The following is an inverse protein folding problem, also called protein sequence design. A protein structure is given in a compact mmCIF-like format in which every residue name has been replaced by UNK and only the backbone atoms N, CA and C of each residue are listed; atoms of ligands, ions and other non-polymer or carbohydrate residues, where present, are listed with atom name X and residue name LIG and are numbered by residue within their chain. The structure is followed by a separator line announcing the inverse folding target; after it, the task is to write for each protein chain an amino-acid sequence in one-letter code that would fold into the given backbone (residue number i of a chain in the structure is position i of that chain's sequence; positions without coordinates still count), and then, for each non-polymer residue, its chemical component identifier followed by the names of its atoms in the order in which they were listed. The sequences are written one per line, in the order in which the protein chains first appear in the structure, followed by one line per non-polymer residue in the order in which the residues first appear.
data_IF_243852745760
#
_entry.id   IF_243852745760
#
_cell.length_a   1.000
_cell.length_b   1.000
_cell.length_c   1.000
_cell.angle_alpha   90.00
_cell.angle_beta   90.00
_cell.angle_gamma   90.00
#
_symmetry.space_group_name_H-M   'P 1'
#
loop_
_entity.id
_entity.type
_entity.pdbx_description
1 polymer ?
#
# COMPACT_ATOMS: atom_id res chain seq x y z
N UNK A 1 24.29 31.20 -52.43
CA UNK A 1 24.07 30.68 -51.48
C UNK A 1 25.81 30.70 -51.12
N UNK A 2 26.62 30.92 -50.04
CA UNK A 2 27.73 30.21 -49.75
C UNK A 2 28.04 28.87 -49.12
N UNK A 3 28.62 28.02 -49.59
CA UNK A 3 27.97 26.26 -48.93
C UNK A 3 28.95 26.79 -47.56
N UNK A 4 29.82 27.16 -47.47
CA UNK A 4 29.89 27.46 -46.05
C UNK A 4 28.83 27.41 -44.49
N UNK A 5 27.82 28.56 -45.61
CA UNK A 5 27.02 29.07 -44.90
C UNK A 5 25.87 27.98 -44.73
N UNK A 6 25.54 27.13 -46.10
CA UNK A 6 24.89 25.85 -46.03
C UNK A 6 25.20 24.92 -44.50
N UNK A 7 26.83 24.50 -45.00
CA UNK A 7 27.17 23.60 -43.95
C UNK A 7 27.11 24.08 -41.92
N UNK A 8 27.10 25.09 -42.74
CA UNK A 8 26.72 25.59 -40.81
C UNK A 8 25.57 25.74 -40.14
N UNK A 9 24.67 25.86 -41.18
CA UNK A 9 22.96 25.52 -40.58
C UNK A 9 23.16 24.45 -40.34
N UNK A 10 23.45 22.93 -41.66
CA UNK A 10 23.34 21.88 -41.42
C UNK A 10 23.96 20.87 -40.08
N UNK A 11 25.30 21.66 -39.73
CA UNK A 11 25.93 21.34 -38.34
C UNK A 11 24.95 22.07 -37.23
N UNK A 12 24.78 22.90 -37.33
CA UNK A 12 23.51 23.18 -35.90
C UNK A 12 22.61 22.40 -36.03
N UNK A 13 21.84 22.37 -36.96
CA UNK A 13 20.22 21.55 -36.75
C UNK A 13 21.00 20.14 -36.40
N UNK A 14 22.26 19.31 -36.72
CA UNK A 14 22.40 17.98 -36.55
C UNK A 14 22.64 18.40 -34.70
N UNK A 15 23.37 18.85 -34.36
CA UNK A 15 23.29 19.29 -32.82
C UNK A 15 21.66 19.21 -32.15
N UNK A 16 21.01 20.05 -32.59
CA UNK A 16 19.72 20.57 -32.03
C UNK A 16 18.99 19.00 -32.31
N UNK A 17 19.29 17.44 -32.85
CA UNK A 17 18.47 17.27 -33.51
C UNK A 17 19.01 16.01 -32.61
N UNK A 18 20.74 16.10 -32.35
CA UNK A 18 21.08 15.06 -30.82
C UNK A 18 20.75 15.59 -29.55
N UNK A 19 20.66 17.07 -29.67
CA UNK A 19 20.20 17.19 -28.41
C UNK A 19 18.62 17.17 -27.73
N UNK A 20 18.15 17.08 -28.74
CA UNK A 20 16.34 16.55 -29.02
C UNK A 20 16.57 15.10 -28.78
N UNK A 21 17.07 14.27 -29.46
CA UNK A 21 16.81 13.17 -29.15
C UNK A 21 17.38 12.68 -27.74
N UNK A 22 18.58 13.21 -27.48
CA UNK A 22 19.29 12.88 -25.84
C UNK A 22 18.08 13.40 -24.75
N UNK A 23 17.36 14.68 -25.03
CA UNK A 23 16.57 14.77 -23.76
C UNK A 23 14.96 13.95 -24.27
N UNK A 24 14.55 13.75 -25.52
CA UNK A 24 13.58 13.09 -25.91
C UNK A 24 13.91 11.16 -24.71
N UNK A 25 15.12 10.57 -24.82
CA UNK A 25 15.46 9.54 -24.42
C UNK A 25 15.83 9.55 -23.11
N UNK A 26 15.91 10.96 -21.97
CA UNK A 26 16.45 10.43 -21.06
C UNK A 26 14.89 9.86 -19.92
N UNK A 27 14.95 8.80 -19.22
CA UNK A 27 13.60 8.56 -18.60
C UNK A 27 13.62 9.45 -17.64
N UNK A 28 12.19 9.99 -17.75
CA UNK A 28 11.20 10.72 -16.85
C UNK A 28 11.88 9.89 -15.23
N UNK A 29 12.62 10.84 -14.78
CA UNK A 29 12.94 10.55 -13.24
C UNK A 29 11.47 11.01 -12.62
N UNK A 30 10.61 9.36 -12.49
CA UNK A 30 9.56 9.62 -11.60
C UNK A 30 9.85 9.67 -10.02
N UNK A 31 9.87 10.94 -9.50
CA UNK A 31 10.13 11.37 -7.90
C UNK A 31 8.65 11.02 -7.41
N UNK A 32 9.81 10.12 -5.81
CA UNK A 32 9.14 9.45 -5.06
C UNK A 32 9.14 9.91 -3.62
N UNK A 33 8.92 10.48 -2.90
CA UNK A 33 8.74 10.78 -2.07
C UNK A 33 9.14 9.78 -0.69
N UNK A 34 10.26 10.09 0.31
CA UNK A 34 10.80 8.98 1.38
C UNK A 34 9.99 9.61 2.84
N UNK A 35 9.44 11.00 2.55
CA UNK A 35 8.24 11.07 3.91
C UNK A 35 6.97 10.62 3.98
N UNK A 36 6.48 9.76 4.66
CA UNK A 36 5.49 8.91 4.71
C UNK A 36 4.07 10.22 5.07
N UNK A 37 4.36 11.49 5.35
CA UNK A 37 3.21 12.64 5.28
C UNK A 37 2.81 13.25 3.91
N UNK A 38 4.03 12.75 2.66
CA UNK A 38 3.98 13.44 1.62
C UNK A 38 3.08 12.23 1.05
N UNK A 39 2.88 10.54 1.32
CA UNK A 39 2.44 9.27 0.32
C UNK A 39 0.75 9.97 1.02
N UNK A 40 0.01 10.54 1.36
CA UNK A 40 -1.26 11.17 1.73
C UNK A 40 -1.92 12.49 0.98
N UNK A 41 -2.99 12.08 -0.01
CA UNK A 41 -2.82 13.50 -1.33
C UNK A 41 -4.37 13.56 -0.31
N UNK A 42 -4.72 14.81 -0.29
CA UNK A 42 -5.89 15.37 0.26
C UNK A 42 -6.95 15.83 -0.93
N UNK A 43 -8.08 14.53 -1.10
CA UNK A 43 -8.80 14.61 -1.92
C UNK A 43 -10.08 16.15 -2.07
N UNK A 44 -10.40 16.47 -0.91
CA UNK A 44 -11.26 17.30 -0.34
C UNK A 44 -11.04 17.71 1.08
N UNK A 45 -11.90 18.36 2.05
CA UNK A 45 -11.60 18.88 3.34
C UNK A 45 -11.59 17.98 4.52
N UNK A 46 -12.16 16.96 4.05
CA UNK A 46 -12.46 15.29 4.93
C UNK A 46 -11.80 14.15 4.06
N UNK A 47 -11.65 13.74 3.50
CA UNK A 47 -11.26 12.88 2.39
C UNK A 47 -9.95 12.84 2.20
N UNK A 48 -8.96 11.94 2.22
CA UNK A 48 -7.56 12.13 1.91
C UNK A 48 -7.55 10.23 0.99
N UNK A 49 -6.34 10.69 0.30
CA UNK A 49 -6.27 9.05 -0.29
C UNK A 49 -4.49 8.46 0.12
N UNK A 50 -4.40 7.61 0.64
CA UNK A 50 -3.20 7.37 0.62
C UNK A 50 -2.58 6.43 -1.04
N UNK A 51 -1.07 7.43 -1.49
CA UNK A 51 -0.64 7.18 -3.28
C UNK A 51 -0.23 5.87 -2.82
N UNK A 52 -0.88 5.19 -3.35
CA UNK A 52 -0.18 4.01 -3.46
C UNK A 52 1.29 3.58 -4.12
N UNK A 53 1.52 4.45 -5.50
CA UNK A 53 2.65 4.73 -6.30
C UNK A 53 3.61 5.28 -5.37
N UNK A 54 3.50 6.53 -4.23
CA UNK A 54 4.55 6.63 -3.44
C UNK A 54 4.78 5.84 -2.66
N UNK A 55 4.07 4.97 -1.66
CA UNK A 55 4.27 4.17 -0.79
C UNK A 55 5.40 2.68 -1.24
N UNK A 56 4.91 2.57 -2.23
CA UNK A 56 5.66 1.32 -3.06
C UNK A 56 6.87 1.95 -3.98
N UNK A 57 7.00 2.95 -4.56
CA UNK A 57 7.58 3.69 -5.45
C UNK A 57 7.58 2.75 -6.58
N UNK A 58 6.48 2.85 -6.93
CA UNK A 58 5.77 2.10 -8.52
C UNK A 58 6.12 0.64 -8.53
N UNK A 59 6.61 -0.12 -7.39
CA UNK A 59 6.23 -1.33 -7.34
C UNK A 59 4.84 -2.19 -7.37
N UNK A 60 3.89 -1.39 -7.02
CA UNK A 60 2.62 -1.89 -7.41
C UNK A 60 1.50 -0.95 -7.87
N UNK A 61 0.41 -1.58 -8.16
CA UNK A 61 -0.65 -1.43 -9.18
C UNK A 61 -2.24 -1.90 -8.81
N UNK A 62 -2.75 -0.54 -8.60
CA UNK A 62 -4.56 -1.07 -7.56
C UNK A 62 -5.08 -1.11 -8.95
N UNK A 63 -6.30 -1.77 -8.64
CA UNK A 63 -6.84 -2.02 -9.65
C UNK A 63 -8.60 -1.79 -9.18
N UNK A 64 -8.55 -1.37 -8.22
CA UNK A 64 -9.73 -0.84 -7.28
C UNK A 64 -10.21 -2.25 -6.62
N UNK A 65 -9.88 -3.23 -6.81
CA UNK A 65 -10.38 -4.78 -6.28
C UNK A 65 -9.30 -5.22 -5.46
N UNK A 66 -7.92 -5.29 -6.44
CA UNK A 66 -6.89 -6.01 -5.80
C UNK A 66 -5.55 -5.12 -5.65
N UNK A 67 -4.49 -5.19 -5.10
CA UNK A 67 -3.24 -4.46 -5.32
C UNK A 67 -1.98 -5.34 -5.69
N UNK A 68 -1.97 -5.70 -6.70
CA UNK A 68 -0.63 -6.24 -7.57
C UNK A 68 0.52 -5.64 -7.24
N UNK A 69 1.57 -6.25 -7.10
CA UNK A 69 3.03 -6.07 -6.83
C UNK A 69 3.72 -7.01 -7.30
N UNK A 70 5.19 -6.40 -7.76
CA UNK A 70 6.11 -7.19 -8.96
C UNK A 70 7.23 -6.98 -7.89
N UNK A 71 7.85 -8.09 -8.30
CA UNK A 71 9.27 -8.42 -7.68
C UNK A 71 10.01 -8.83 -8.63
N UNK A 72 11.24 -8.54 -8.99
CA UNK A 72 11.99 -9.53 -9.65
C UNK A 72 11.54 -10.64 -10.54
N UNK A 73 10.15 -10.33 -11.35
CA UNK A 73 9.33 -10.52 -12.20
C UNK A 73 8.31 -11.69 -12.14
N UNK A 74 8.27 -11.95 -10.68
CA UNK A 74 7.39 -11.98 -9.91
C UNK A 74 6.10 -11.66 -9.88
N UNK A 75 4.78 -11.73 -9.79
CA UNK A 75 3.94 -10.65 -9.86
C UNK A 75 2.95 -11.85 -8.26
N UNK A 76 2.76 -10.70 -7.47
CA UNK A 76 1.65 -11.17 -6.43
C UNK A 76 0.85 -10.23 -6.21
N UNK A 77 -0.48 -10.69 -5.73
CA UNK A 77 -1.84 -10.08 -5.59
C UNK A 77 -2.42 -10.12 -4.70
N UNK A 78 -2.97 -8.91 -3.99
CA UNK A 78 -3.46 -9.39 -2.47
C UNK A 78 -5.19 -8.55 -3.13
N UNK A 79 -5.94 -8.95 -2.17
CA UNK A 79 -7.38 -8.83 -2.42
C UNK A 79 -7.41 -8.15 -1.49
N UNK A 80 -8.39 -6.95 -1.19
CA UNK A 80 -8.71 -6.01 -0.35
C UNK A 80 -9.82 -7.03 -0.06
N UNK A 81 -9.55 -7.66 1.57
CA UNK A 81 -10.47 -7.83 2.42
C UNK A 81 -10.36 -8.18 4.15
N UNK A 82 -11.54 -8.47 4.67
CA UNK A 82 -11.70 -8.31 5.99
C UNK A 82 -12.39 -8.54 6.30
N UNK A 83 -13.04 -9.04 7.85
CA UNK A 83 -13.76 -9.38 8.77
C UNK A 83 -14.26 -8.08 9.79
N UNK A 84 -15.73 -7.94 9.53
CA UNK A 84 -16.08 -7.29 10.52
C UNK A 84 -16.93 -7.59 11.65
N UNK A 85 -16.65 -7.43 13.32
CA UNK A 85 -17.68 -8.59 14.12
C UNK A 85 -17.58 -10.19 13.33
N UNK A 86 -16.46 -10.70 12.88
CA UNK A 86 -16.56 -12.25 12.10
C UNK A 86 -16.96 -12.04 10.82
N UNK A 87 -17.90 -11.15 10.55
CA UNK A 87 -18.57 -10.96 8.79
C UNK A 87 -17.76 -11.01 7.91
N UNK A 88 -17.10 -11.95 6.85
CA UNK A 88 -16.18 -11.82 6.24
C UNK A 88 -16.76 -10.96 4.98
N UNK A 89 -16.01 -9.78 4.60
CA UNK A 89 -15.88 -8.91 3.09
C UNK A 89 -14.98 -8.36 2.18
N UNK A 90 -15.18 -8.29 1.05
CA UNK A 90 -14.34 -7.86 0.21
C UNK A 90 -14.05 -5.71 -0.05
N UNK A 91 -13.84 -5.48 0.30
CA UNK A 91 -13.32 -3.80 -0.18
C UNK A 91 -14.28 -2.62 0.92
N UNK A 92 -15.76 -3.82 1.38
CA UNK A 92 -16.68 -2.73 2.09
C UNK A 92 -17.80 -3.65 2.79
N UNK A 93 -18.27 -3.40 3.87
CA UNK A 93 -18.45 -4.20 4.57
C UNK A 93 -19.94 -3.28 5.21
N UNK A 94 -20.89 -3.28 5.03
CA UNK A 94 -22.49 -2.35 5.04
C UNK A 94 -22.98 -3.46 5.80
N UNK A 95 -23.74 -2.64 6.59
CA UNK A 95 -25.26 -3.25 7.35
C UNK A 95 -25.95 -2.15 7.88
N UNK A 96 -27.13 -2.25 7.55
CA UNK A 96 -28.39 -1.51 7.46
C UNK A 96 -28.44 -0.17 6.85
N UNK A 97 -27.72 -0.08 5.48
CA UNK A 97 -27.05 0.74 4.30
C UNK A 97 -26.22 1.49 4.79
N UNK A 98 -25.59 1.33 5.86
CA UNK A 98 -24.08 2.29 6.21
C UNK A 98 -23.24 1.33 6.04
N UNK A 99 -22.14 1.97 5.39
CA UNK A 99 -21.01 1.53 5.42
C UNK A 99 -20.19 1.68 6.76
N UNK A 100 -19.75 0.44 7.49
CA UNK A 100 -19.28 0.30 8.98
C UNK A 100 -17.59 -0.17 8.94
N UNK A 101 -17.16 -0.39 7.63
CA UNK A 101 -15.69 -0.84 7.60
C UNK A 101 -15.30 -0.54 6.09
N UNK A 102 -14.21 -0.45 5.45
CA UNK A 102 -13.59 -0.24 3.86
C UNK A 102 -12.19 -0.33 4.26
N UNK A 103 -12.07 -1.38 3.24
CA UNK A 103 -10.43 -1.67 3.09
C UNK A 103 -10.00 -0.88 1.47
N UNK A 104 -9.46 0.16 1.53
CA UNK A 104 -8.59 0.86 0.55
C UNK A 104 -7.56 2.05 0.37
N UNK A 105 -7.75 2.65 -0.25
CA UNK A 105 -6.71 3.81 -0.54
C UNK A 105 -7.07 5.09 0.27
N UNK A 106 -8.38 5.14 0.19
CA UNK A 106 -9.22 6.56 0.23
C UNK A 106 -9.85 6.25 1.59
N UNK A 107 -9.27 7.21 2.76
CA UNK A 107 -9.80 7.29 4.07
C UNK A 107 -10.19 8.81 4.43
N UNK A 108 -11.28 8.56 5.57
CA UNK A 108 -12.42 9.84 5.76
C UNK A 108 -12.39 9.75 7.48
N UNK A 109 -11.12 10.32 8.09
CA UNK A 109 -11.00 10.10 9.54
C UNK A 109 -12.38 10.89 10.34
N UNK A 110 -13.21 10.44 10.99
CA UNK A 110 -14.17 10.92 11.98
C UNK A 110 -15.61 10.88 11.06
N UNK A 111 -15.49 10.03 10.46
CA UNK A 111 -16.97 9.73 9.65
C UNK A 111 -17.78 8.58 10.13
N UNK A 112 -17.27 7.38 10.85
CA UNK A 112 -17.60 6.41 11.83
C UNK A 112 -17.31 5.34 11.06
N UNK A 113 -16.65 5.15 9.77
CA UNK A 113 -16.45 3.76 9.03
C UNK A 113 -14.50 3.39 9.56
N UNK A 114 -14.57 2.34 9.85
CA UNK A 114 -13.22 1.91 10.00
C UNK A 114 -12.84 1.32 8.78
N UNK A 115 -11.32 2.45 8.71
CA UNK A 115 -11.05 2.15 7.04
C UNK A 115 -9.33 1.87 7.18
N UNK A 116 -9.17 1.52 6.32
CA UNK A 116 -7.49 0.53 6.97
C UNK A 116 -7.08 0.29 5.23
N UNK A 117 -6.06 -0.09 5.11
CA UNK A 117 -4.75 0.10 3.89
C UNK A 117 -3.63 -1.00 4.49
N UNK A 118 -3.35 -1.75 3.66
CA UNK A 118 -1.82 -2.33 3.59
C UNK A 118 -1.37 -2.49 1.80
N UNK A 119 0.21 -1.81 2.42
CA UNK A 119 0.82 -1.93 0.72
C UNK A 119 2.16 -2.58 1.15
N UNK A 120 2.67 -3.15 0.10
CA UNK A 120 4.01 -3.98 -0.16
C UNK A 120 5.17 -3.17 -0.89
N UNK A 121 6.09 -2.84 -0.33
CA UNK A 121 7.26 -2.33 -0.79
C UNK A 121 9.02 -3.80 -0.80
N UNK A 122 9.71 -3.71 -1.76
CA UNK A 122 10.79 -4.55 -1.36
C UNK A 122 11.76 -3.34 -1.53
N UNK A 123 12.61 -3.23 0.11
CA UNK A 123 13.49 -2.71 0.21
C UNK A 123 15.03 -3.38 0.88
N UNK A 124 16.01 -3.09 -0.18
CA UNK A 124 17.19 -3.88 0.20
C UNK A 124 16.75 -5.89 0.43
N UNK A 125 16.19 -6.04 -0.80
CA UNK A 125 16.02 -7.46 -0.69
C UNK A 125 14.33 -8.25 0.28
N UNK A 126 14.39 -6.99 1.09
CA UNK A 126 13.60 -7.20 2.26
C UNK A 126 12.01 -6.51 2.10
N UNK A 127 10.95 -7.30 2.10
CA UNK A 127 9.71 -7.24 2.01
C UNK A 127 9.12 -6.59 3.23
N UNK A 128 8.77 -4.85 2.82
CA UNK A 128 8.36 -4.06 4.36
C UNK A 128 6.46 -4.00 3.66
N UNK A 129 6.14 -3.98 4.87
CA UNK A 129 4.54 -3.83 4.86
C UNK A 129 4.26 -2.53 5.82
N UNK A 130 3.77 -1.69 4.78
CA UNK A 130 3.36 -0.26 5.62
C UNK A 130 1.46 -0.51 5.52
N UNK A 131 1.21 -0.21 6.82
CA UNK A 131 -0.11 -0.69 7.12
C UNK A 131 -0.84 0.92 7.46
N UNK A 132 -1.77 1.21 7.04
CA UNK A 132 -2.67 2.34 7.41
C UNK A 132 -3.40 2.79 7.58
N UNK A 133 -4.38 2.86 8.90
CA UNK A 133 -5.70 3.14 10.11
C UNK A 133 -5.61 4.42 10.02
N UNK A 134 -7.53 4.93 10.03
CA UNK A 134 -7.47 6.09 10.15
C UNK A 134 -7.89 5.99 11.70
N UNK A 135 -8.46 7.08 12.46
CA UNK A 135 -9.20 7.57 13.73
C UNK A 135 -10.16 6.76 14.42
N UNK A 136 -11.05 6.72 13.16
CA UNK A 136 -12.53 5.77 13.37
C UNK A 136 -11.69 4.26 14.14
N UNK A 137 -11.00 3.83 13.64
CA UNK A 137 -10.19 2.55 13.57
C UNK A 137 -9.31 2.35 15.17
N UNK A 138 -8.85 3.13 15.18
CA UNK A 138 -8.20 3.63 16.94
C UNK A 138 -8.98 3.91 17.78
N UNK A 139 -10.11 4.71 17.34
CA UNK A 139 -10.94 5.05 19.05
C UNK A 139 -12.02 3.36 18.75
N UNK A 140 -12.18 2.55 17.51
CA UNK A 140 -13.66 1.67 18.11
C UNK A 140 -12.80 0.65 18.13
N UNK A 141 -11.59 0.07 18.26
CA UNK A 141 -10.78 -1.16 18.03
C UNK A 141 -9.94 -0.83 19.42
N UNK A 142 -10.31 -0.93 20.63
CA UNK A 142 -9.61 -0.66 21.98
C UNK A 142 -7.56 -1.65 21.80
N UNK A 143 -7.59 -2.59 21.35
CA UNK A 143 -6.71 -3.57 20.61
C UNK A 143 -6.39 -3.77 19.13
N UNK A 144 -4.84 -3.95 19.04
CA UNK A 144 -5.23 -3.41 17.51
C UNK A 144 -3.41 -4.39 17.45
N UNK A 145 -3.37 -5.56 16.85
CA UNK A 145 -2.52 -6.09 16.79
C UNK A 145 -1.99 -6.81 15.26
N UNK A 146 -0.87 -6.61 14.92
CA UNK A 146 -0.43 -7.22 13.64
C UNK A 146 0.05 -8.44 14.05
N UNK A 147 -0.36 -9.37 13.00
CA UNK A 147 -0.33 -10.62 12.92
C UNK A 147 0.05 -11.75 11.56
N UNK A 148 1.70 -12.08 11.53
CA UNK A 148 2.09 -12.25 10.34
C UNK A 148 3.34 -13.25 10.23
N UNK A 149 3.82 -13.72 9.50
CA UNK A 149 5.19 -14.41 9.09
C UNK A 149 4.37 -16.11 9.02
N UNK A 150 5.08 -17.18 8.53
CA UNK A 150 5.13 -18.27 8.33
C UNK A 150 3.89 -19.05 9.76
N UNK A 151 2.63 -19.44 9.17
CA UNK A 151 1.37 -19.91 10.31
C UNK A 151 1.32 -18.98 11.32
N UNK A 152 1.23 -17.70 10.81
CA UNK A 152 1.29 -16.33 12.06
C UNK A 152 2.25 -16.21 13.20
N UNK A 153 3.28 -16.77 12.76
CA UNK A 153 3.98 -17.04 14.33
C UNK A 153 4.87 -15.55 14.79
N UNK A 154 4.90 -14.33 14.15
CA UNK A 154 4.83 -13.29 14.69
C UNK A 154 3.78 -12.40 14.72
N UNK A 155 4.21 -11.61 15.71
CA UNK A 155 3.00 -11.11 16.49
C UNK A 155 3.37 -9.86 17.29
N UNK A 156 2.97 -8.50 17.09
CA UNK A 156 3.30 -7.44 17.99
C UNK A 156 2.09 -6.10 18.22
N UNK A 157 1.76 -5.26 18.92
CA UNK A 157 0.72 -4.48 19.34
C UNK A 157 0.89 -3.26 17.77
N UNK A 158 0.41 -2.88 17.16
CA UNK A 158 0.14 -1.80 16.34
C UNK A 158 0.74 -0.50 16.94
N UNK A 159 1.77 0.03 16.62
CA UNK A 159 1.71 1.26 16.42
C UNK A 159 1.54 2.44 16.15
N UNK A 160 0.56 3.44 16.37
CA UNK A 160 -0.53 4.18 16.02
C UNK A 160 0.33 5.82 15.78
N UNK A 161 1.43 5.95 14.96
CA UNK A 161 2.01 7.09 14.35
C UNK A 161 1.24 7.82 13.15
N UNK A 162 1.30 9.10 14.19
CA UNK A 162 0.11 9.73 12.68
C UNK A 162 1.03 10.55 11.78
N UNK A 163 0.56 10.45 10.87
CA UNK A 163 1.57 10.51 8.97
C UNK A 163 0.85 11.70 8.68
N UNK A 164 -0.52 12.12 8.52
CA UNK A 164 -1.36 12.89 8.32
C UNK A 164 -2.59 13.27 9.31
N UNK A 165 -3.42 14.09 9.55
CA UNK A 165 -4.54 14.64 10.69
C UNK A 165 -5.89 13.20 10.65
N UNK A 166 -5.44 12.45 11.41
CA UNK A 166 -5.74 11.40 11.50
C UNK A 166 -5.97 10.13 10.93
N UNK A 167 -4.79 10.11 10.26
CA UNK A 167 -4.25 8.72 9.72
C UNK A 167 -2.97 8.58 10.29
N UNK A 168 -3.02 7.23 10.74
CA UNK A 168 -1.84 6.24 11.39
C UNK A 168 -1.01 5.30 10.73
N UNK A 169 -0.05 5.30 10.55
CA UNK A 169 0.92 4.39 9.82
C UNK A 169 1.27 3.32 10.73
N UNK A 170 1.57 1.65 10.78
CA UNK A 170 2.93 1.27 11.48
C UNK A 170 3.18 0.49 9.91
N UNK A 171 4.56 -0.12 10.34
CA UNK A 171 5.39 -0.80 9.32
C UNK A 171 5.93 -1.88 10.25
N UNK A 172 6.09 -3.13 9.32
CA UNK A 172 6.19 -4.40 9.84
C UNK A 172 7.22 -4.68 8.52
N UNK A 173 8.53 -5.41 8.80
CA UNK A 173 9.52 -6.10 7.88
C UNK A 173 8.82 -7.74 8.06
N UNK A 174 8.64 -8.58 6.39
CA UNK A 174 7.58 -9.29 6.58
C UNK A 174 8.88 -10.66 6.54
N UNK A 175 8.11 -11.69 6.81
CA UNK A 175 8.82 -12.74 7.12
C UNK A 175 9.19 -13.44 5.83
N UNK A 176 10.67 -13.44 5.01
CA UNK A 176 10.84 -14.12 3.83
C UNK A 176 10.54 -15.51 4.23
N UNK A 177 10.12 -16.54 5.53
CA UNK A 177 9.23 -17.81 5.41
C UNK A 177 8.05 -17.90 5.03
N UNK A 178 7.66 -16.80 5.36
CA UNK A 178 5.93 -16.30 4.28
C UNK A 178 5.77 -16.92 2.74
N UNK A 179 6.77 -16.71 2.04
CA UNK A 179 6.82 -16.50 0.51
C UNK A 179 7.05 -18.30 0.43
N UNK A 180 6.66 -19.29 -0.80
CA UNK A 180 7.34 -19.79 -1.33
C UNK A 180 8.53 -19.89 -2.11
N UNK A 181 8.81 -21.09 -3.06
CA UNK A 181 10.10 -21.13 -3.97
C UNK A 181 9.51 -19.39 -4.81
N UNK A 182 10.55 -18.73 -4.93
CA UNK A 182 10.64 -17.13 -6.03
C UNK A 182 9.55 -16.90 -5.95
N UNK A 183 8.57 -16.47 -4.46
CA UNK A 183 7.80 -15.87 -4.03
C UNK A 183 6.62 -15.96 -4.91
N UNK A 184 6.58 -17.36 -5.67
CA UNK A 184 5.15 -17.86 -6.42
C UNK A 184 4.15 -17.88 -5.40
N UNK A 185 4.08 -18.48 -4.19
CA UNK A 185 2.76 -18.48 -3.54
C UNK A 185 3.36 -17.94 -2.18
N UNK A 186 2.69 -17.56 -1.51
CA UNK A 186 2.50 -17.32 0.19
C UNK A 186 1.88 -18.43 0.97
N UNK A 187 2.69 -18.33 2.18
CA UNK A 187 2.11 -19.62 3.11
C UNK A 187 1.17 -19.43 4.11
N UNK A 188 1.03 -17.87 4.53
CA UNK A 188 -0.13 -17.34 5.37
C UNK A 188 -0.17 -15.98 4.77
N UNK A 189 -1.03 -14.92 5.07
CA UNK A 189 -1.10 -13.65 5.44
C UNK A 189 -0.85 -13.24 6.51
N UNK A 190 -1.07 -11.18 6.29
CA UNK A 190 -0.59 -10.36 7.24
C UNK A 190 -1.79 -9.86 7.88
N UNK A 191 -2.75 -10.03 9.25
CA UNK A 191 -3.49 -9.57 9.58
C UNK A 191 -3.44 -8.20 10.34
N UNK A 192 -4.52 -7.65 10.21
CA UNK A 192 -4.10 -6.63 11.30
C UNK A 192 -5.28 -6.48 12.26
N UNK A 193 -5.68 -6.53 13.29
CA UNK A 193 -7.16 -7.04 13.95
C UNK A 193 -7.29 -6.96 15.71
N UNK A 194 -8.18 -6.66 15.80
CA UNK A 194 -8.62 -6.73 17.19
C UNK A 194 -8.13 -8.22 17.89
N UNK A 195 -8.20 -9.35 17.26
CA UNK A 195 -7.41 -10.24 18.09
C UNK A 195 -6.22 -10.88 18.65
N UNK A 196 -6.19 -11.46 19.40
CA UNK A 196 -5.11 -11.84 20.20
C UNK A 196 -4.09 -12.80 19.37
N UNK A 197 -2.84 -12.55 19.35
CA UNK A 197 -1.93 -13.81 18.57
C UNK A 197 -2.56 -15.45 18.74
N UNK A 198 -2.99 -15.68 19.96
CA UNK A 198 -3.40 -17.16 19.78
C UNK A 198 -5.23 -17.03 18.88
N UNK A 199 -5.48 -16.29 19.22
CA UNK A 199 -6.77 -16.48 18.89
C UNK A 199 -7.18 -16.40 17.00
N UNK A 200 -6.19 -15.88 16.61
CA UNK A 200 -5.36 -15.60 14.88
C UNK A 200 -5.02 -17.03 14.67
N UNK A 201 -4.14 -17.88 15.21
CA UNK A 201 -4.02 -19.28 15.26
C UNK A 201 -4.86 -19.96 15.41
N UNK A 202 -5.65 -20.21 16.19
CA UNK A 202 -7.03 -21.01 16.47
C UNK A 202 -8.08 -20.57 15.26
N UNK A 203 -8.25 -19.70 14.70
CA UNK A 203 -8.94 -19.19 13.40
C UNK A 203 -10.52 -18.55 14.20
N UNK A 204 -10.18 -17.98 15.45
CA UNK A 204 -11.39 -17.57 16.06
C UNK A 204 -11.82 -16.04 15.16
N UNK A 205 -13.02 -15.86 14.85
CA UNK A 205 -13.71 -15.39 14.01
C UNK A 205 -14.23 -14.19 14.54
N UNK A 206 -15.42 -14.87 15.61
CA UNK A 206 -16.39 -14.16 16.06
C UNK A 206 -16.31 -12.93 16.95
N UNK A 207 -16.91 -12.20 16.96
CA UNK A 207 -16.92 -10.63 16.80
C UNK A 207 -15.33 -10.21 16.99
N UNK A 208 -14.61 -10.54 15.92
CA UNK A 208 -13.18 -10.44 15.36
C UNK A 208 -13.56 -9.02 14.02
N UNK A 209 -12.55 -7.92 14.63
CA UNK A 209 -12.46 -7.03 13.65
C UNK A 209 -11.13 -7.10 12.95
N UNK A 210 -11.01 -7.19 12.04
CA UNK A 210 -9.51 -7.61 10.42
C UNK A 210 -9.58 -7.02 9.79
N UNK A 211 -8.34 -6.35 9.35
CA UNK A 211 -7.97 -6.51 7.77
C UNK A 211 -7.25 -7.78 7.26
N UNK A 212 -7.56 -8.05 5.82
CA UNK A 212 -6.22 -9.02 5.79
C UNK A 212 -5.51 -9.11 4.82
N UNK A 213 -4.32 -9.28 4.33
CA UNK A 213 -3.67 -9.14 3.03
C UNK A 213 -3.12 -11.20 3.07
N UNK A 214 -3.53 -11.85 1.61
CA UNK A 214 -3.91 -13.28 1.80
C UNK A 214 -3.14 -13.10 0.12
#
# INVERSE_FOLDING_TARGET
MNKKIIFGILFVLIIIFIIYLYLATRPIEVYYPDDPAEWVEKLDSETSEINIDYVSKGQAINNERNLYFFVNGSETSMTYEGLYKGNYFTKYYSENGAVLMRVGPEMKPGDGVLDGLLVERVINDTFQVFIFLDDDWKNAVPYTNIVWGKDYSLARPFVFTEISPGIYMDQIEDDPERFGYNYGAAYSGISVTSATHQQVKDGVTEGITEIMFQ
#
